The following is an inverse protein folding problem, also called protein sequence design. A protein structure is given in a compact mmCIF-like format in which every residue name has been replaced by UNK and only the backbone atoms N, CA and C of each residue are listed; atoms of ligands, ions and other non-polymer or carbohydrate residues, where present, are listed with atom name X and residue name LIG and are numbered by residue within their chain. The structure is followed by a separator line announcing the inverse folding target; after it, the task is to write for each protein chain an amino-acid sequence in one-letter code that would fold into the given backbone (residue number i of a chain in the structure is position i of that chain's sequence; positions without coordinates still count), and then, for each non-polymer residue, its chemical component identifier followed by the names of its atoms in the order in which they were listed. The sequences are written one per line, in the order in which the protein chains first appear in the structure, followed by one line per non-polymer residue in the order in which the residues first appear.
data_IF_310558620794
#
_entry.id   IF_310558620794
#
_cell.length_a   1.000
_cell.length_b   1.000
_cell.length_c   1.000
_cell.angle_alpha   90.00
_cell.angle_beta   90.00
_cell.angle_gamma   90.00
#
_symmetry.space_group_name_H-M   'P 1'
#
loop_
_entity.id
_entity.type
_entity.pdbx_description
1 polymer ?
#
# COMPACT_ATOMS: atom_id res chain seq x y z
N UNK A 1 -17.33 2.25 16.85
CA UNK A 1 -18.26 3.43 17.70
C UNK A 1 -19.25 3.83 16.23
N UNK A 2 -18.72 3.42 14.88
CA UNK A 2 -19.44 4.17 13.36
C UNK A 2 -18.98 5.72 13.27
N UNK A 3 -18.40 6.19 13.61
CA UNK A 3 -17.66 7.62 13.56
C UNK A 3 -16.80 7.71 12.56
N UNK A 4 -17.04 8.43 11.24
CA UNK A 4 -16.30 8.80 10.48
C UNK A 4 -15.28 9.73 10.41
N UNK A 5 -14.08 9.16 10.64
CA UNK A 5 -12.90 9.71 11.24
C UNK A 5 -12.00 11.02 10.21
N UNK A 6 -12.64 10.66 9.12
CA UNK A 6 -11.87 11.61 7.71
C UNK A 6 -12.40 10.95 6.71
N UNK A 7 -11.54 11.62 5.60
CA UNK A 7 -11.45 10.82 4.21
C UNK A 7 -10.09 10.92 4.02
N UNK A 8 -9.34 10.23 3.23
CA UNK A 8 -8.08 9.77 2.14
C UNK A 8 -8.56 9.79 0.81
N UNK A 9 -8.11 10.78 0.29
CA UNK A 9 -8.08 10.59 -1.38
C UNK A 9 -7.02 10.12 -1.84
N UNK A 10 -6.86 9.22 -3.03
CA UNK A 10 -6.06 8.42 -3.53
C UNK A 10 -4.87 9.48 -4.02
N UNK A 11 -3.40 9.37 -3.62
CA UNK A 11 -2.35 10.50 -4.09
C UNK A 11 -2.18 10.66 -5.73
N UNK A 12 -1.60 9.12 -5.45
CA UNK A 12 -1.22 8.74 -7.02
C UNK A 12 -1.89 8.04 -7.94
N UNK A 13 -2.35 8.28 -8.74
CA UNK A 13 -3.44 7.60 -9.91
C UNK A 13 -2.14 7.32 -11.14
N UNK A 14 -2.26 5.81 -11.23
CA UNK A 14 -1.82 4.99 -12.48
C UNK A 14 -2.40 5.47 -14.15
N UNK A 15 -1.94 5.40 -14.48
CA UNK A 15 -1.98 5.42 -16.01
C UNK A 15 -1.04 4.45 -16.97
N UNK A 16 -1.31 3.44 -16.53
CA UNK A 16 -0.90 2.46 -17.48
C UNK A 16 -2.02 1.44 -18.48
N UNK A 17 -1.76 0.07 -19.70
CA UNK A 17 -2.45 -0.46 -19.41
C UNK A 17 -3.40 -1.41 -18.22
N UNK A 18 -4.70 -1.49 -19.00
CA UNK A 18 -5.60 -1.80 -17.41
C UNK A 18 -5.76 -1.30 -16.63
N UNK A 19 -4.80 -0.20 -16.46
CA UNK A 19 -5.24 0.65 -15.03
C UNK A 19 -5.40 2.14 -15.47
N UNK A 20 -5.96 2.73 -16.47
CA UNK A 20 -6.18 3.58 -17.35
C UNK A 20 -7.10 4.91 -15.94
N UNK A 21 -6.86 5.01 -15.14
CA UNK A 21 -7.55 5.55 -13.70
C UNK A 21 -7.31 7.31 -14.00
N UNK A 22 -6.50 7.47 -14.77
CA UNK A 22 -6.33 8.98 -14.58
C UNK A 22 -7.63 9.37 -15.64
N UNK A 23 -8.10 8.69 -16.81
CA UNK A 23 -9.04 9.45 -17.42
C UNK A 23 -10.18 9.15 -16.82
N UNK A 24 -10.68 8.80 -15.50
CA UNK A 24 -11.81 9.37 -15.00
C UNK A 24 -11.51 9.34 -13.24
N UNK A 25 -10.37 9.79 -12.80
CA UNK A 25 -10.11 10.48 -11.62
C UNK A 25 -8.73 11.38 -12.07
N UNK A 26 -8.79 12.34 -10.81
CA UNK A 26 -7.62 13.11 -10.81
C UNK A 26 -7.26 12.98 -9.08
N UNK A 27 -6.04 13.33 -9.15
CA UNK A 27 -4.90 13.12 -7.84
C UNK A 27 -5.35 13.69 -6.75
N UNK A 28 -5.92 12.68 -5.69
CA UNK A 28 -6.24 13.26 -4.47
C UNK A 28 -5.03 14.20 -3.63
N UNK A 29 -6.23 15.52 -3.03
CA UNK A 29 -5.19 16.56 -2.42
C UNK A 29 -5.20 16.82 -0.97
N UNK A 30 -5.55 15.51 -0.36
CA UNK A 30 -5.90 15.19 0.65
C UNK A 30 -4.83 15.57 2.03
N UNK A 31 -3.41 15.14 0.98
CA UNK A 31 -2.38 14.80 1.64
C UNK A 31 -2.14 13.46 2.54
N UNK A 32 -1.37 13.02 3.05
CA UNK A 32 -0.89 12.10 3.71
C UNK A 32 -1.49 12.16 4.97
N UNK A 33 -2.43 11.31 5.35
CA UNK A 33 -3.15 11.56 6.72
C UNK A 33 -2.95 10.30 7.96
N UNK A 34 -3.01 10.37 8.94
CA UNK A 34 -2.88 9.52 9.66
C UNK A 34 -4.17 9.62 10.72
N UNK A 35 -4.67 8.48 11.32
CA UNK A 35 -6.15 8.97 12.29
C UNK A 35 -5.56 8.06 13.42
N UNK A 36 -5.93 8.49 14.64
CA UNK A 36 -5.71 8.58 15.59
C UNK A 36 -6.91 7.71 16.06
N UNK A 37 -6.97 6.14 16.08
CA UNK A 37 -8.22 5.22 16.65
C UNK A 37 -7.55 5.25 17.95
N UNK A 38 -9.03 4.01 18.28
CA UNK A 38 -8.87 3.69 19.97
C UNK A 38 -7.71 2.69 19.84
N UNK A 39 -7.36 2.04 19.04
CA UNK A 39 -5.93 1.05 19.26
C UNK A 39 -5.05 1.02 18.78
N UNK A 40 -4.58 2.06 17.84
CA UNK A 40 -3.48 2.71 17.13
C UNK A 40 -3.59 3.76 16.00
N UNK A 41 -2.49 4.81 15.65
CA UNK A 41 -2.22 5.79 15.09
C UNK A 41 -2.12 4.64 13.62
N UNK A 42 -3.28 4.70 13.22
CA UNK A 42 -2.91 3.93 11.48
C UNK A 42 -3.07 4.75 9.86
N UNK A 43 -2.06 4.76 9.61
CA UNK A 43 -2.06 5.52 8.12
C UNK A 43 -2.86 4.54 7.32
N UNK A 44 -3.23 5.51 6.55
CA UNK A 44 -3.22 4.16 4.85
C UNK A 44 -3.01 5.25 3.57
N UNK A 45 -2.53 4.15 2.32
CA UNK A 45 -1.89 4.70 1.10
C UNK A 45 -3.07 3.63 0.57
N UNK A 46 -3.57 3.99 -0.69
CA UNK A 46 -4.55 3.14 -1.67
C UNK A 46 -3.48 2.52 -2.65
N UNK A 47 -3.41 1.77 -3.48
CA UNK A 47 -3.28 0.98 -4.38
C UNK A 47 -1.60 1.25 -5.02
N UNK A 48 -1.76 2.48 -5.93
CA UNK A 48 -0.50 2.83 -6.68
C UNK A 48 0.41 3.79 -5.45
N UNK A 49 -0.32 4.19 -4.46
CA UNK A 49 0.55 4.66 -3.69
C UNK A 49 1.44 3.79 -2.71
N UNK A 50 1.42 2.38 -2.77
CA UNK A 50 2.16 1.65 -2.17
C UNK A 50 3.43 1.50 -2.94
N UNK A 51 3.71 1.87 -4.17
CA UNK A 51 5.32 2.55 -5.03
C UNK A 51 5.84 2.98 -4.83
N UNK A 52 5.19 4.36 -3.45
CA UNK A 52 6.01 5.44 -3.63
C UNK A 52 6.49 5.33 -2.18
N UNK A 53 7.98 5.29 -1.82
CA UNK A 53 8.52 5.67 -0.42
C UNK A 53 7.92 7.04 -0.31
N UNK A 54 7.62 8.06 -0.57
CA UNK A 54 7.19 9.17 -0.03
C UNK A 54 5.90 9.15 0.92
N UNK A 55 4.79 8.05 0.09
CA UNK A 55 4.00 7.65 1.16
C UNK A 55 3.85 7.35 2.40
N UNK A 56 4.59 6.30 2.37
CA UNK A 56 5.34 5.50 3.52
C UNK A 56 5.75 6.17 4.85
N UNK A 57 7.14 6.93 3.89
CA UNK A 57 7.80 8.14 5.15
C UNK A 57 6.67 9.01 5.74
N UNK A 58 5.94 9.63 4.55
CA UNK A 58 4.65 11.30 5.17
C UNK A 58 4.23 10.23 6.12
N UNK A 59 3.68 9.09 6.02
CA UNK A 59 2.68 8.21 6.89
C UNK A 59 3.57 8.07 8.29
N UNK A 60 4.49 7.71 8.30
CA UNK A 60 5.57 7.09 9.27
C UNK A 60 5.81 8.95 10.52
N UNK A 61 6.26 9.80 9.37
CA UNK A 61 6.54 10.96 10.04
C UNK A 61 5.16 12.05 10.51
N UNK A 62 4.35 11.30 9.85
CA UNK A 62 3.10 11.93 10.79
C UNK A 62 2.38 10.83 12.18
N UNK A 63 3.25 9.81 12.43
CA UNK A 63 3.02 9.46 13.57
C UNK A 63 2.57 8.17 13.64
N UNK A 64 2.04 7.41 12.18
CA UNK A 64 1.69 6.16 11.95
C UNK A 64 2.25 5.11 12.60
N UNK A 65 1.34 4.14 13.58
CA UNK A 65 2.09 3.48 14.02
C UNK A 65 1.63 2.13 13.00
N UNK A 66 0.67 1.84 12.57
CA UNK A 66 0.54 0.59 11.42
C UNK A 66 0.24 1.52 9.89
N UNK A 67 0.61 0.99 9.28
CA UNK A 67 0.40 1.40 7.45
C UNK A 67 -0.14 0.31 7.03
N UNK A 68 -1.48 0.71 6.22
CA UNK A 68 -2.75 -0.18 5.47
C UNK A 68 -2.30 0.41 4.03
N UNK A 69 -2.42 -0.74 3.23
CA UNK A 69 -2.64 -0.49 1.79
C UNK A 69 -3.61 -1.36 1.29
N UNK A 70 -4.91 -0.62 1.28
CA UNK A 70 -5.88 -1.92 0.31
C UNK A 70 -5.49 -1.28 -0.99
N UNK A 71 -5.41 -2.40 -1.74
CA UNK A 71 -4.82 -2.70 -3.30
C UNK A 71 -5.86 -3.68 -4.16
N UNK A 72 -6.09 -3.43 -5.47
CA UNK A 72 -6.39 -4.55 -6.53
C UNK A 72 -5.00 -4.40 -7.05
N UNK A 73 -3.89 -5.25 -7.59
CA UNK A 73 -3.06 -5.26 -8.26
C UNK A 73 -2.50 -6.75 -8.64
N UNK A 74 -2.43 -7.42 -9.88
CA UNK A 74 -2.09 -8.44 -10.61
C UNK A 74 -1.34 -8.25 -11.72
N UNK A 75 -1.15 -9.55 -11.91
CA UNK A 75 -0.63 -9.88 -13.85
C UNK A 75 -0.85 -9.30 -15.15
N UNK A 76 -0.62 -8.58 -15.92
CA UNK A 76 -1.24 -7.88 -16.97
C UNK A 76 -0.29 -8.92 -17.48
N UNK A 77 -1.50 -9.61 -18.75
CA UNK A 77 -0.99 -10.90 -19.51
C UNK A 77 -0.35 -10.26 -20.39
N UNK A 78 0.01 -9.11 -20.83
CA UNK A 78 0.77 -8.21 -22.29
C UNK A 78 2.37 -8.39 -21.64
N UNK A 79 2.63 -8.19 -20.45
CA UNK A 79 3.75 -8.20 -19.92
C UNK A 79 4.57 -9.39 -19.76
N UNK A 80 3.45 -10.56 -19.51
CA UNK A 80 4.31 -11.66 -19.08
C UNK A 80 5.34 -11.41 -18.06
N UNK A 81 4.89 -10.91 -16.71
CA UNK A 81 5.87 -10.45 -15.97
C UNK A 81 5.44 -10.77 -14.93
N UNK A 82 5.08 -11.52 -13.53
CA UNK A 82 4.63 -11.88 -12.04
C UNK A 82 5.27 -10.36 -11.46
N UNK A 83 4.68 -9.58 -11.05
CA UNK A 83 5.11 -8.60 -10.55
C UNK A 83 4.78 -8.66 -8.89
N UNK A 84 4.17 -9.63 -8.21
CA UNK A 84 3.97 -10.16 -6.79
C UNK A 84 5.20 -10.20 -5.90
N UNK A 85 6.23 -10.60 -6.71
CA UNK A 85 7.46 -10.50 -5.73
C UNK A 85 7.94 -9.31 -5.60
N UNK A 86 8.40 -8.87 -6.88
CA UNK A 86 8.36 -7.23 -7.01
C UNK A 86 7.51 -6.09 -6.20
N UNK A 87 5.90 -6.26 -5.81
CA UNK A 87 5.03 -5.51 -4.71
C UNK A 87 5.42 -5.78 -3.24
N UNK A 88 5.86 -7.17 -3.16
CA UNK A 88 5.93 -7.23 -1.85
C UNK A 88 7.20 -6.92 -1.39
N UNK A 89 8.27 -7.31 -2.04
CA UNK A 89 9.56 -6.63 -1.43
C UNK A 89 9.39 -4.62 -1.12
N UNK A 90 9.30 -4.34 -2.15
CA UNK A 90 8.99 -2.87 -2.10
C UNK A 90 7.88 -2.74 -0.54
N UNK A 91 6.77 -3.24 -0.43
CA UNK A 91 6.26 -3.06 0.68
C UNK A 91 6.86 -3.44 2.23
N UNK A 92 7.58 -4.63 2.09
CA UNK A 92 8.65 -5.14 3.16
C UNK A 92 9.60 -3.84 3.74
N UNK A 93 10.09 -3.06 2.21
CA UNK A 93 11.18 -2.16 2.45
C UNK A 93 10.41 -1.13 3.01
N UNK A 94 9.10 -0.85 3.21
CA UNK A 94 8.57 0.41 3.77
C UNK A 94 8.40 -0.02 4.78
N UNK A 95 8.16 -0.73 5.21
CA UNK A 95 8.19 -1.70 7.11
C UNK A 95 9.59 -1.18 7.52
N UNK A 96 10.51 -1.72 6.60
CA UNK A 96 11.81 -1.90 7.55
C UNK A 96 12.70 -0.15 7.53
N UNK A 97 12.08 0.49 6.88
CA UNK A 97 12.66 1.70 6.30
C UNK A 97 12.17 2.57 7.22
N UNK A 98 11.18 2.34 7.92
CA UNK A 98 10.39 2.82 8.69
C UNK A 98 9.81 2.71 9.68
N UNK A 99 10.22 1.45 10.36
CA UNK A 99 9.99 0.68 11.67
C UNK A 99 8.40 0.42 12.16
N UNK A 100 7.43 0.51 10.84
CA UNK A 100 6.00 0.60 11.29
C UNK A 100 5.40 -0.86 10.30
N UNK A 101 4.78 -1.62 11.12
CA UNK A 101 4.11 -2.49 10.17
C UNK A 101 3.59 -2.23 9.38
N UNK A 102 3.48 -3.02 8.11
CA UNK A 102 2.78 -2.86 7.22
C UNK A 102 1.50 -3.89 6.65
N UNK A 103 0.38 -3.68 6.52
CA UNK A 103 -0.74 -4.63 6.33
C UNK A 103 -1.40 -4.12 4.91
N UNK A 104 -1.20 -5.47 3.65
CA UNK A 104 -1.55 -5.09 2.18
C UNK A 104 -2.40 -6.15 1.91
N UNK A 105 -3.65 -5.84 1.55
CA UNK A 105 -4.61 -6.09 1.48
C UNK A 105 -5.19 -6.46 0.35
N UNK A 106 -5.12 -7.13 -0.51
CA UNK A 106 -5.29 -7.21 -2.25
C UNK A 106 -6.39 -7.99 -2.77
N UNK A 107 -6.94 -7.78 -4.05
CA UNK A 107 -7.86 -8.84 -4.43
C UNK A 107 -6.92 -9.45 -5.11
N UNK A 108 -8.01 -11.06 -5.41
CA UNK A 108 -7.45 -12.05 -5.89
C UNK A 108 -8.90 -12.68 -6.92
N UNK A 109 -8.23 -13.26 -8.06
CA UNK A 109 -8.54 -13.86 -9.18
C UNK A 109 -8.65 -13.16 -10.82
N UNK A 110 -9.21 -13.48 -11.60
CA UNK A 110 -9.55 -13.68 -12.85
C UNK A 110 -10.37 -12.77 -13.51
N UNK A 111 -10.68 -11.50 -13.65
CA UNK A 111 -11.50 -10.94 -14.59
C UNK A 111 -10.86 -10.84 -16.22
N UNK A 112 -11.72 -11.08 -16.66
CA UNK A 112 -11.80 -10.68 -18.51
C UNK A 112 -13.22 -10.52 -18.99
N UNK A 113 -13.04 -9.14 -19.81
CA UNK A 113 -13.48 -8.15 -20.51
C UNK A 113 -14.01 -9.49 -21.93
N UNK A 114 -15.35 -9.03 -21.72
CA UNK A 114 -15.68 -9.93 -23.12
C UNK A 114 -16.06 -8.80 -24.09
N UNK A 115 -15.36 -8.92 -25.46
CA UNK A 115 -15.78 -7.89 -26.33
C UNK A 115 -17.08 -8.46 -26.71
N UNK A 116 -17.88 -6.74 -26.90
CA UNK A 116 -19.32 -6.71 -27.05
C UNK A 116 -19.27 -5.36 -28.18
N UNK A 117 -20.14 -4.98 -28.77
CA UNK A 117 -20.34 -3.97 -29.58
C UNK A 117 -21.03 -2.59 -28.38
N UNK A 118 -20.85 -3.30 -27.41
CA UNK A 118 -21.04 -1.73 -26.25
C UNK A 118 -19.63 -1.56 -25.54
N UNK A 119 -19.07 -2.30 -25.73
CA UNK A 119 -17.70 -1.82 -25.07
C UNK A 119 -16.62 -1.57 -26.08
N UNK A 120 -17.09 -1.43 -27.22
CA UNK A 120 -16.39 -1.29 -28.95
C UNK A 120 -15.48 -2.18 -29.30
N UNK A 121 -15.76 -2.98 -28.93
CA UNK A 121 -14.56 -4.68 -29.08
C UNK A 121 -13.51 -4.60 -28.11
N UNK A 122 -13.34 -4.09 -27.32
CA UNK A 122 -12.61 -4.58 -26.63
C UNK A 122 -12.43 -5.43 -25.68
N UNK A 123 -11.11 -6.27 -25.25
CA UNK A 123 -11.00 -7.62 -24.68
C UNK A 123 -9.90 -7.09 -24.13
N UNK A 124 -9.71 -7.77 -22.47
CA UNK A 124 -8.55 -7.17 -21.72
C UNK A 124 -8.53 -8.22 -20.77
N UNK A 125 -7.76 -8.95 -19.94
CA UNK A 125 -8.03 -10.02 -19.12
C UNK A 125 -6.97 -9.50 -17.79
N UNK A 126 -6.96 -9.74 -16.48
CA UNK A 126 -6.52 -9.03 -15.11
C UNK A 126 -6.49 -10.30 -14.49
N UNK A 127 -5.09 -10.83 -13.92
CA UNK A 127 -5.24 -12.10 -12.83
C UNK A 127 -4.91 -11.23 -11.60
N UNK A 128 -5.72 -10.99 -10.60
CA UNK A 128 -5.44 -10.15 -9.43
C UNK A 128 -4.38 -11.48 -8.55
N UNK A 129 -3.30 -11.52 -8.06
CA UNK A 129 -2.89 -12.33 -7.77
C UNK A 129 -2.49 -12.73 -6.10
N UNK A 130 -3.88 -12.15 -5.58
CA UNK A 130 -4.12 -11.85 -4.25
C UNK A 130 -3.04 -11.57 -3.09
N UNK A 131 -2.28 -12.62 -2.62
CA UNK A 131 -1.14 -12.37 -1.56
C UNK A 131 -1.28 -11.57 -0.34
N UNK A 132 -2.34 -11.26 -0.21
CA UNK A 132 -2.27 -10.36 0.92
C UNK A 132 -1.09 -10.83 2.27
N UNK A 133 -0.87 -9.49 2.69
CA UNK A 133 0.21 -9.90 3.92
C UNK A 133 0.31 -9.16 5.26
N UNK A 134 0.54 -9.56 5.79
CA UNK A 134 0.57 -8.48 7.39
C UNK A 134 2.51 -8.85 7.57
N UNK A 135 3.28 -7.93 7.80
CA UNK A 135 4.58 -7.20 8.11
C UNK A 135 4.80 -7.39 9.75
N UNK A 136 5.84 -7.44 10.38
CA UNK A 136 5.99 -6.30 11.40
C UNK A 136 6.66 -5.35 10.97
N UNK A 137 7.46 -4.54 12.42
CA UNK A 137 8.26 -3.46 12.18
C UNK A 137 9.56 -3.87 11.45
N UNK A 138 10.20 -4.51 10.93
CA UNK A 138 10.88 -4.81 10.27
C UNK A 138 10.86 -5.15 9.02
N UNK A 139 9.99 -5.89 8.79
CA UNK A 139 9.68 -5.82 6.96
C UNK A 139 9.21 -7.54 7.05
N UNK A 140 9.71 -8.04 8.03
CA UNK A 140 9.76 -9.74 8.00
C UNK A 140 7.99 -9.95 8.01
N UNK A 141 7.82 -11.12 7.09
CA UNK A 141 6.28 -11.28 7.26
C UNK A 141 5.83 -12.40 8.13
N UNK A 142 5.32 -11.64 8.56
CA UNK A 142 4.18 -12.33 9.76
C UNK A 142 3.15 -13.25 9.42
N UNK A 143 2.10 -12.83 8.20
CA UNK A 143 1.10 -13.64 7.96
C UNK A 143 1.17 -13.33 6.14
N UNK A 144 0.94 -14.16 5.19
CA UNK A 144 0.66 -14.22 4.17
C UNK A 144 -0.49 -15.12 3.79
N UNK A 145 -1.24 -14.49 2.82
CA UNK A 145 -2.49 -15.38 2.31
C UNK A 145 -1.83 -16.24 0.71
N UNK A 146 -2.43 -16.75 0.34
CA UNK A 146 -2.22 -17.36 -0.85
C UNK A 146 -2.70 -16.20 -1.98
N UNK A 147 -2.29 -17.17 -3.41
CA UNK A 147 -2.82 -15.97 -4.82
C UNK A 147 -4.48 -16.46 -5.11
N UNK A 148 -5.27 -17.08 -4.49
CA UNK A 148 -6.62 -17.36 -4.64
C UNK A 148 -7.17 -18.06 -3.53
N UNK A 149 -8.54 -17.34 -3.39
CA UNK A 149 -9.60 -17.78 -2.49
C UNK A 149 -9.25 -16.73 -1.46
N UNK A 150 -10.55 -16.58 -0.71
CA UNK A 150 -10.97 -15.71 0.49
C UNK A 150 -9.67 -15.76 1.48
N UNK A 151 -9.06 -14.97 1.95
CA UNK A 151 -8.54 -15.15 3.77
C UNK A 151 -8.98 -14.24 4.24
N UNK A 152 -8.83 -14.45 5.91
CA UNK A 152 -8.69 -13.64 6.80
C UNK A 152 -7.21 -13.78 7.84
N UNK A 153 -6.40 -12.83 7.46
CA UNK A 153 -5.40 -12.82 8.53
C UNK A 153 -4.89 -12.05 9.61
N UNK A 154 -4.61 -12.81 10.33
CA UNK A 154 -4.56 -12.46 12.13
C UNK A 154 -3.16 -11.96 12.75
N UNK A 155 -2.41 -11.04 13.05
CA UNK A 155 -1.19 -10.93 13.89
C UNK A 155 -1.63 -9.77 14.96
N UNK A 156 -0.34 -9.84 15.63
CA UNK A 156 -0.39 -9.00 17.30
C UNK A 156 0.24 -8.56 17.17
N UNK A 157 0.30 -6.91 17.03
CA UNK A 157 1.60 -5.68 17.42
C UNK A 157 1.58 -5.54 18.88
N UNK A 158 3.02 -5.75 19.14
CA UNK A 158 3.11 -4.42 20.09
C UNK A 158 3.82 -3.59 19.83
N UNK A 159 2.63 -2.36 20.02
CA UNK A 159 3.05 -0.70 19.67
C UNK A 159 3.95 -0.26 20.41
N UNK A 160 4.43 -0.34 21.64
CA UNK A 160 5.14 -0.26 22.48
C UNK A 160 6.92 -0.51 22.04
N UNK A 161 6.50 -1.62 22.04
CA UNK A 161 8.11 -2.01 21.33
C UNK A 161 8.23 -1.57 19.94
N UNK A 162 7.31 -0.92 19.41
CA UNK A 162 7.63 -0.92 17.37
C UNK A 162 7.87 0.47 18.45
N UNK A 163 7.88 1.45 19.21
CA UNK A 163 8.06 2.54 19.24
C UNK A 163 9.16 2.81 19.90
N UNK A 164 9.10 1.89 20.72
CA UNK A 164 10.71 1.93 21.39
C UNK A 164 11.76 1.33 20.80
N UNK A 165 12.14 0.54 19.43
CA UNK A 165 12.65 0.14 18.64
C UNK A 165 13.05 1.09 17.78
N UNK A 166 11.92 1.74 17.13
CA UNK A 166 12.24 2.74 16.27
C UNK A 166 13.20 4.08 16.80
N UNK A 167 13.02 4.18 18.08
CA UNK A 167 13.73 5.35 19.08
C UNK A 167 15.36 5.06 19.08
N UNK A 168 15.29 4.03 19.07
CA UNK A 168 16.98 3.02 19.86
C UNK A 168 17.66 2.96 18.24
N UNK A 169 16.99 2.23 17.15
CA UNK A 169 17.50 2.27 15.72
C UNK A 169 17.92 3.74 14.92
N UNK A 170 17.40 5.08 15.48
CA UNK A 170 18.04 6.12 15.41
C UNK A 170 17.42 6.64 13.66
N UNK A 171 17.22 5.62 12.80
CA UNK A 171 16.63 6.20 11.70
C UNK A 171 16.22 7.95 11.66
N UNK A 172 15.01 7.68 12.36
CA UNK A 172 14.75 9.58 12.30
C UNK A 172 15.31 10.19 12.73
N UNK A 173 16.18 10.30 13.91
CA UNK A 173 17.17 11.23 14.46
C UNK A 173 18.25 11.50 13.37
N UNK A 174 18.69 10.51 12.65
CA UNK A 174 19.81 10.80 11.91
C UNK A 174 19.39 10.97 10.62
N UNK A 175 17.98 11.80 9.98
CA UNK A 175 17.32 12.21 8.84
C UNK A 175 18.51 13.13 8.66
N UNK A 176 18.52 13.81 7.19
CA UNK A 176 19.13 14.85 6.83
C UNK A 176 18.18 15.81 5.69
N UNK A 177 17.13 16.38 6.23
CA UNK A 177 16.10 17.08 5.46
C UNK A 177 16.37 18.10 4.41
N UNK A 178 17.35 18.63 4.54
CA UNK A 178 17.80 19.54 4.05
C UNK A 178 18.57 19.01 2.83
N UNK A 179 18.77 17.53 2.95
CA UNK A 179 19.82 17.09 1.65
C UNK A 179 18.84 16.56 0.51
N UNK A 180 17.46 16.39 1.16
CA UNK A 180 16.38 16.02 0.26
C UNK A 180 15.52 16.63 -0.51
N UNK A 181 15.97 17.90 -1.06
CA UNK A 181 15.53 18.60 -1.90
C UNK A 181 14.58 18.48 -3.14
N UNK A 182 15.89 17.42 -3.61
CA UNK A 182 15.55 16.67 -4.81
C UNK A 182 14.18 15.79 -5.04
N UNK A 183 13.64 14.93 -4.09
CA UNK A 183 12.26 14.92 -4.32
C UNK A 183 11.36 15.44 -4.05
N UNK A 184 11.28 16.97 -4.00
CA UNK A 184 10.57 17.82 -3.80
C UNK A 184 10.32 18.87 -4.80
N UNK A 185 11.57 19.17 -5.89
CA UNK A 185 11.72 19.53 -7.15
C UNK A 185 10.28 19.04 -8.27
#
# INVERSE_FOLDING_TARGET
DGEVLGIYRKTHIPDDHYYQEKFYFTPGNTGFKVWDTRYAKIGIGICWDQWFPETARCLALNGAELLFYPTAIGSEPILDTDSCGHWQRTMQGHAAANIVPVIAANRYGLEEVTPSEENGGQSSSLDFYGSSFMTDETGAILERAERQGEAVLLATYDLDKGASERLNWGLFRDRRPEMYQRITD
#
